data_IF_808659272502
#
_entry.id   IF_808659272502
#
_cell.length_a   1.000
_cell.length_b   1.000
_cell.length_c   1.000
_cell.angle_alpha   90.00
_cell.angle_beta   90.00
_cell.angle_gamma   90.00
#
_symmetry.space_group_name_H-M   'P 1'
#
loop_
_entity.id
_entity.type
_entity.pdbx_description
1 polymer ?
#
# COMPACT_ATOMS: atom_id res chain seq x y z
N UNK A 1 4.37 -8.84 12.29
CA UNK A 1 4.23 -8.83 10.61
C UNK A 1 5.53 -8.38 9.67
N UNK A 2 5.50 -8.89 8.74
CA UNK A 2 6.83 -8.53 7.66
C UNK A 2 6.12 -7.95 6.35
N UNK A 3 6.96 -7.25 5.59
CA UNK A 3 6.17 -6.54 4.63
C UNK A 3 7.26 -7.50 3.12
N UNK A 4 6.71 -7.93 2.00
CA UNK A 4 7.38 -7.68 0.92
C UNK A 4 7.04 -7.16 -0.41
N UNK A 5 7.77 -7.10 -1.29
CA UNK A 5 7.77 -5.82 -2.23
C UNK A 5 7.12 -6.58 -3.14
N UNK A 6 5.97 -5.61 -4.27
CA UNK A 6 5.04 -6.39 -5.28
C UNK A 6 6.00 -5.78 -6.68
N UNK A 7 6.68 -6.92 -7.36
CA UNK A 7 7.42 -6.77 -8.62
C UNK A 7 6.39 -6.69 -9.91
N UNK A 8 5.64 -8.23 -9.79
CA UNK A 8 4.98 -7.95 -10.73
C UNK A 8 4.06 -7.43 -11.59
N UNK A 9 4.28 -6.96 -13.38
CA UNK A 9 3.29 -6.12 -13.53
C UNK A 9 1.37 -6.89 -13.58
N UNK A 10 1.30 -7.78 -13.24
CA UNK A 10 -0.28 -8.78 -13.11
C UNK A 10 -0.71 -8.09 -12.00
N UNK A 11 -0.11 -8.45 -10.73
CA UNK A 11 -0.45 -7.74 -9.39
C UNK A 11 -0.83 -6.13 -9.92
N UNK A 12 0.22 -5.35 -9.92
CA UNK A 12 -0.34 -3.79 -10.49
C UNK A 12 -1.57 -3.57 -11.37
N UNK A 13 -1.52 -4.37 -11.97
CA UNK A 13 -2.66 -4.52 -12.62
C UNK A 13 -4.21 -5.00 -12.18
N UNK A 14 -4.32 -6.02 -11.20
CA UNK A 14 -5.14 -6.43 -10.50
C UNK A 14 -5.53 -5.41 -9.62
N UNK A 15 -4.41 -4.68 -8.77
CA UNK A 15 -4.82 -3.76 -7.46
C UNK A 15 -5.56 -2.60 -8.39
N UNK A 16 -4.65 -1.83 -9.21
CA UNK A 16 -5.25 -0.94 -10.28
C UNK A 16 -6.55 -1.25 -10.32
N UNK A 17 -7.03 -1.68 -10.21
CA UNK A 17 -8.73 -2.11 -10.74
C UNK A 17 -9.80 -2.05 -9.24
N UNK A 18 -9.17 -2.19 -8.02
CA UNK A 18 -9.73 -2.05 -6.80
C UNK A 18 -10.17 -0.54 -6.93
N UNK A 19 -11.55 -0.36 -5.70
CA UNK A 19 -11.90 0.74 -5.96
C UNK A 19 -11.58 1.10 -4.46
N UNK A 20 -10.62 0.26 -3.61
CA UNK A 20 -10.37 0.99 -2.23
C UNK A 20 -8.75 1.45 -2.60
N UNK A 21 -9.25 3.33 -2.47
CA UNK A 21 -8.20 3.93 -2.68
C UNK A 21 -8.28 5.29 -1.52
N UNK A 22 -7.01 5.62 -1.33
CA UNK A 22 -7.19 6.86 -0.76
C UNK A 22 -5.94 7.88 -0.60
N UNK A 23 -6.10 9.43 -1.02
CA UNK A 23 -5.08 10.18 -1.06
C UNK A 23 -4.75 11.23 -0.85
N UNK A 24 -3.54 11.71 -0.64
CA UNK A 24 -3.45 13.10 0.13
C UNK A 24 -2.57 13.20 -1.45
N UNK A 25 -2.06 15.34 -0.82
CA UNK A 25 -1.90 15.92 -1.96
C UNK A 25 -0.27 14.96 -2.71
N UNK A 26 0.61 14.44 -2.21
CA UNK A 26 1.61 13.91 -2.81
C UNK A 26 1.76 12.59 -2.96
N UNK A 27 0.44 11.51 -2.15
CA UNK A 27 0.12 9.78 -2.78
C UNK A 27 -1.04 9.73 -2.38
N UNK A 28 -0.94 8.37 -3.10
CA UNK A 28 -1.89 7.84 -3.64
C UNK A 28 -1.73 6.39 -3.28
N UNK A 29 -2.89 5.64 -2.68
CA UNK A 29 -2.46 4.33 -2.08
C UNK A 29 -3.81 3.66 -2.71
N UNK A 30 -3.47 2.84 -3.32
CA UNK A 30 -4.64 1.50 -3.20
C UNK A 30 -4.33 0.52 -2.75
N UNK A 31 -5.39 -0.50 -2.54
CA UNK A 31 -5.66 -1.75 -1.25
C UNK A 31 -5.89 -2.93 -2.06
N UNK A 32 -5.67 -3.94 -1.90
CA UNK A 32 -6.53 -5.03 -1.89
C UNK A 32 -6.34 -6.14 -1.20
N UNK A 33 -7.05 -7.63 -0.69
CA UNK A 33 -6.84 -8.47 -0.27
C UNK A 33 -5.03 -9.08 -1.00
N UNK A 34 -4.59 -9.70 -0.30
CA UNK A 34 -3.35 -10.34 -0.93
C UNK A 34 -4.12 -11.87 -0.93
N UNK A 35 -3.58 -12.53 -2.86
CA UNK A 35 -4.20 -13.77 -3.17
C UNK A 35 -3.85 -14.82 -2.25
N UNK A 36 -4.53 -16.07 -2.20
CA UNK A 36 -4.39 -17.03 -0.91
C UNK A 36 -2.98 -17.32 -1.38
N UNK A 37 -2.76 -18.03 -2.76
CA UNK A 37 -1.57 -18.32 -3.04
C UNK A 37 -0.27 -17.84 -2.47
N UNK A 38 -0.22 -16.28 -2.35
CA UNK A 38 1.02 -15.58 -1.64
C UNK A 38 0.93 -15.76 0.12
N UNK A 39 0.12 -16.08 0.83
CA UNK A 39 -0.04 -16.58 2.23
C UNK A 39 0.44 -17.49 2.86
N UNK A 40 0.35 -18.83 1.71
CA UNK A 40 1.16 -20.08 2.37
C UNK A 40 2.76 -20.09 2.06
N UNK A 41 3.21 -20.49 3.31
CA UNK A 41 4.56 -21.17 2.67
C UNK A 41 4.46 -22.74 2.35
N UNK A 42 5.21 -22.30 1.39
CA UNK A 42 5.28 -23.59 0.78
C UNK A 42 6.12 -25.03 1.17
N UNK A 43 6.50 -24.82 2.26
CA UNK A 43 7.83 -25.90 3.59
C UNK A 43 6.80 -25.86 4.32
N UNK A 44 5.95 -25.51 5.31
CA UNK A 44 5.17 -25.78 6.55
C UNK A 44 3.63 -25.74 6.49
N UNK A 45 3.49 -25.18 5.19
CA UNK A 45 1.52 -24.86 4.89
C UNK A 45 1.04 -24.39 5.67
N UNK A 46 1.82 -23.41 6.43
CA UNK A 46 1.32 -22.57 7.31
C UNK A 46 0.91 -21.00 6.43
N UNK A 47 0.05 -20.60 6.99
CA UNK A 47 -0.53 -19.13 6.74
C UNK A 47 0.49 -17.99 7.35
N UNK A 48 1.30 -17.30 6.21
CA UNK A 48 2.31 -16.06 6.91
C UNK A 48 1.68 -14.69 6.97
N UNK A 49 2.15 -14.14 7.97
CA UNK A 49 1.57 -12.49 8.46
C UNK A 49 2.26 -12.09 8.15
N UNK A 50 1.84 -11.54 6.73
CA UNK A 50 2.46 -10.75 5.54
C UNK A 50 1.55 -9.09 5.09
N UNK A 51 2.01 -8.27 4.80
CA UNK A 51 1.30 -7.24 3.58
C UNK A 51 2.48 -7.10 3.04
N UNK A 52 1.92 -6.76 1.22
CA UNK A 52 2.81 -6.52 0.13
C UNK A 52 2.37 -5.32 -0.27
N UNK A 53 3.67 -4.73 -0.32
CA UNK A 53 3.85 -3.07 -1.16
C UNK A 53 4.41 -2.98 -2.21
N UNK A 54 4.04 -2.46 -3.44
CA UNK A 54 4.36 -1.77 -4.58
C UNK A 54 4.35 -0.31 -4.56
N UNK A 55 5.32 0.53 -5.20
CA UNK A 55 5.66 1.65 -5.75
C UNK A 55 5.45 1.49 -6.74
N UNK A 56 5.19 2.67 -7.52
CA UNK A 56 4.66 3.17 -8.63
C UNK A 56 4.95 4.85 -8.42
N UNK A 57 6.05 5.76 -9.65
CA UNK A 57 6.34 6.63 -9.56
C UNK A 57 6.92 6.72 -11.03
N UNK A 58 5.54 7.71 -11.95
CA UNK A 58 5.98 7.64 -13.31
C UNK A 58 6.71 8.49 -13.98
N UNK A 59 7.15 8.87 -14.48
CA UNK A 59 8.13 9.73 -15.48
C UNK A 59 6.98 11.56 -15.32
N UNK A 60 5.94 11.25 -14.83
CA UNK A 60 5.60 12.56 -14.34
C UNK A 60 6.26 13.03 -13.45
N UNK A 61 6.55 12.82 -12.74
CA UNK A 61 7.02 12.82 -11.06
C UNK A 61 8.49 13.79 -11.66
N UNK A 62 9.46 13.44 -12.31
CA UNK A 62 10.41 13.77 -13.24
C UNK A 62 11.40 12.71 -13.59
N UNK A 63 12.71 13.16 -13.69
CA UNK A 63 13.52 12.13 -14.30
C UNK A 63 13.92 10.95 -13.50
N UNK A 64 15.02 10.03 -13.88
CA UNK A 64 15.22 9.13 -13.34
C UNK A 64 16.04 9.20 -11.84
N UNK A 65 16.76 10.05 -11.49
CA UNK A 65 17.42 10.70 -10.68
C UNK A 65 16.19 11.08 -9.13
N UNK A 66 15.28 12.03 -9.65
CA UNK A 66 13.85 12.70 -9.10
C UNK A 66 13.22 11.33 -8.33
N UNK A 67 12.66 10.35 -9.40
CA UNK A 67 12.26 9.24 -9.30
C UNK A 67 12.97 8.48 -8.68
N UNK A 68 14.12 7.78 -8.51
CA UNK A 68 14.31 7.16 -7.48
C UNK A 68 14.77 7.62 -5.96
N UNK A 69 14.55 8.93 -6.00
CA UNK A 69 14.57 10.05 -4.50
C UNK A 69 13.24 9.33 -3.97
N UNK A 70 12.46 9.68 -4.84
CA UNK A 70 10.89 9.62 -4.21
C UNK A 70 10.71 8.39 -4.02
N UNK A 71 11.11 7.23 -4.26
CA UNK A 71 10.99 5.87 -4.10
C UNK A 71 11.72 5.27 -2.75
N UNK A 72 13.30 5.71 -2.83
CA UNK A 72 13.80 5.85 -1.91
C UNK A 72 13.11 6.24 -0.60
N UNK A 73 12.46 7.32 -0.28
CA UNK A 73 11.88 8.25 1.21
C UNK A 73 10.87 7.36 0.95
N UNK A 74 9.99 7.06 0.21
CA UNK A 74 8.82 6.45 0.47
C UNK A 74 9.07 4.63 0.65
N UNK A 75 10.58 4.33 0.42
CA UNK A 75 10.59 2.93 1.18
C UNK A 75 10.79 3.23 2.61
N UNK A 76 11.94 4.38 3.15
CA UNK A 76 12.20 4.43 4.18
C UNK A 76 10.89 4.89 5.46
N UNK A 77 9.86 5.58 4.55
CA UNK A 77 8.97 5.80 5.35
C UNK A 77 7.63 4.56 5.70
N UNK A 78 7.64 3.55 4.58
CA UNK A 78 6.38 2.69 4.61
C UNK A 78 7.47 1.68 5.50
N UNK A 79 8.42 1.49 5.91
CA UNK A 79 9.55 0.56 6.83
C UNK A 79 8.94 1.33 7.88
N UNK A 80 9.28 2.66 8.83
CA UNK A 80 8.35 2.96 9.81
C UNK A 80 6.63 2.83 10.02
N UNK A 81 6.58 2.67 9.18
CA UNK A 81 4.77 3.27 9.60
C UNK A 81 4.21 1.33 9.46
N UNK A 82 4.50 0.52 8.48
CA UNK A 82 3.44 -0.34 8.11
C UNK A 82 3.15 -1.34 9.34
N UNK A 83 3.87 -1.61 10.41
CA UNK A 83 3.56 -2.29 11.26
C UNK A 83 2.48 -1.53 12.18
N UNK A 84 2.52 -0.65 12.29
CA UNK A 84 1.08 0.16 12.73
C UNK A 84 0.12 0.72 12.32
N UNK A 85 0.09 0.65 10.71
CA UNK A 85 -0.85 1.47 9.85
C UNK A 85 -1.07 0.57 8.67
N UNK A 86 -0.28 -0.96 8.31
CA UNK A 86 -0.81 -1.49 6.96
C UNK A 86 -1.06 -2.81 8.15
N UNK A 87 -2.30 -3.17 7.48
CA UNK A 87 -3.33 -4.47 7.57
C UNK A 87 -2.43 -5.91 7.30
N UNK A 88 -2.15 -6.96 7.63
CA UNK A 88 -2.28 -8.37 7.58
C UNK A 88 -3.02 -8.74 6.37
N UNK A 89 -2.01 -9.32 5.43
CA UNK A 89 -3.09 -10.20 3.74
C UNK A 89 -3.68 -8.99 3.29
N UNK A 90 -2.61 -7.47 3.07
CA UNK A 90 -3.32 -7.30 2.29
C UNK A 90 -2.20 -6.61 1.35
N UNK A 91 -2.61 -6.34 -0.14
CA UNK A 91 -1.96 -5.89 -1.54
C UNK A 91 -1.84 -4.14 -1.21
N UNK A 92 -0.63 -2.99 -0.81
CA UNK A 92 -1.05 -2.28 -1.23
C UNK A 92 -0.04 -1.31 -2.58
N UNK A 93 -0.48 -0.63 -3.56
CA UNK A 93 0.44 -0.15 -4.32
C UNK A 93 0.38 2.16 -3.93
N UNK A 94 1.45 2.13 -3.93
CA UNK A 94 1.48 3.50 -3.10
C UNK A 94 2.23 4.12 -4.47
N UNK A 95 1.06 5.03 -5.05
CA UNK A 95 1.70 5.83 -6.28
C UNK A 95 1.54 7.35 -5.96
N UNK A 96 3.09 7.70 -6.34
CA UNK A 96 3.37 9.19 -6.51
C UNK A 96 2.68 10.25 -6.98
N UNK A 97 2.02 11.19 -6.58
CA UNK A 97 1.46 12.45 -7.25
C UNK A 97 2.78 12.81 -7.56
N UNK A 98 2.77 14.06 -8.64
CA UNK A 98 3.66 15.17 -8.96
C UNK A 98 4.56 15.97 -8.14
N UNK A 99 3.25 16.30 -7.21
CA UNK A 99 4.33 17.15 -5.75
C UNK A 99 4.89 16.52 -5.39
N UNK A 100 5.09 14.96 -5.24
CA UNK A 100 6.23 14.34 -4.90
C UNK A 100 7.93 14.83 -5.00
N UNK A 101 7.39 15.08 -6.05
CA UNK A 101 8.70 15.04 -6.70
C UNK A 101 9.85 16.58 -5.96
N UNK A 102 8.92 17.43 -5.38
CA UNK A 102 9.77 18.73 -4.57
C UNK A 102 9.30 19.04 -2.94
N UNK A 103 8.37 18.01 -2.65
CA UNK A 103 7.63 17.22 -1.40
C UNK A 103 9.19 17.07 -0.10
N UNK A 104 9.26 17.66 1.11
CA UNK A 104 10.24 17.27 1.78
C UNK A 104 10.04 15.67 2.34
N UNK A 105 10.85 15.04 2.76
CA UNK A 105 10.86 13.66 3.67
C UNK A 105 9.27 13.60 4.31
N UNK A 106 9.28 14.82 5.42
CA UNK A 106 8.06 14.57 6.71
C UNK A 106 6.74 14.75 5.85
N UNK A 107 6.72 15.42 4.78
CA UNK A 107 5.36 15.54 3.85
C UNK A 107 5.04 14.35 3.36
N UNK A 108 5.94 13.70 2.90
CA UNK A 108 6.01 12.21 2.49
C UNK A 108 5.08 11.42 2.85
N UNK A 109 5.94 11.07 4.28
CA UNK A 109 5.98 10.39 5.68
C UNK A 109 4.36 10.47 5.70
N UNK A 110 3.95 12.32 6.35
CA UNK A 110 2.53 12.41 6.96
C UNK A 110 1.25 12.31 6.17
N UNK A 111 1.91 12.68 4.66
CA UNK A 111 1.06 11.82 3.19
C UNK A 111 0.49 10.46 3.55
N UNK A 112 1.49 9.33 3.51
CA UNK A 112 1.50 8.21 3.88
C UNK A 112 0.61 7.61 4.96
N UNK A 113 1.21 7.97 5.93
CA UNK A 113 0.84 7.81 7.04
C UNK A 113 -0.77 7.81 6.83
N UNK A 114 -1.08 9.50 6.70
CA UNK A 114 -2.86 9.81 6.75
C UNK A 114 -3.58 9.15 5.82
N UNK A 115 -2.90 8.13 4.71
CA UNK A 115 -3.77 7.42 3.53
C UNK A 115 -3.61 5.76 3.84
N UNK A 116 -2.31 5.34 4.59
CA UNK A 116 -2.74 4.10 5.22
C UNK A 116 -3.55 4.20 6.52
N UNK A 117 -3.82 5.27 7.00
CA UNK A 117 -4.77 5.13 8.43
C UNK A 117 -6.37 5.49 7.66
N UNK A 118 -6.37 5.93 6.49
CA UNK A 118 -7.84 5.85 5.88
C UNK A 118 -7.92 4.58 5.13
N UNK A 119 -6.95 4.23 4.27
CA UNK A 119 -7.53 3.05 3.96
C UNK A 119 -7.86 1.67 5.05
N UNK A 120 -7.45 1.27 6.07
CA UNK A 120 -7.54 0.75 7.08
C UNK A 120 -8.96 1.31 7.81
N UNK A 121 -9.59 2.60 7.88
CA UNK A 121 -11.03 2.69 8.14
C UNK A 121 -12.21 2.12 7.54
N UNK A 122 -11.11 2.35 6.21
CA UNK A 122 -12.20 2.20 4.92
C UNK A 122 -12.34 0.24 5.11
N UNK A 123 -11.02 -0.43 5.67
CA UNK A 123 -11.35 -1.96 5.48
C UNK A 123 -12.05 -2.55 6.47
N UNK A 124 -11.90 -1.71 7.97
CA UNK A 124 -12.46 -2.00 8.89
C UNK A 124 -14.07 -1.77 8.78
N UNK A 125 -14.54 -0.58 8.24
CA UNK A 125 -15.94 -0.22 8.09
C UNK A 125 -16.29 -1.27 7.00
N UNK A 126 -15.76 -1.95 6.07
CA UNK A 126 -16.59 -3.00 5.01
C UNK A 126 -16.44 -4.25 6.05
N UNK A 127 -15.34 -4.50 6.22
CA UNK A 127 -15.23 -5.68 7.53
C UNK A 127 -16.75 -5.68 8.31
N UNK A 128 -17.06 -4.77 8.78
CA UNK A 128 -18.25 -4.46 10.23
C UNK A 128 -19.49 -4.39 9.16
N UNK A 129 -19.86 -3.85 8.31
CA UNK A 129 -21.04 -4.10 7.21
C UNK A 129 -20.91 -5.48 6.63
N UNK A 130 -19.97 -6.00 6.56
CA UNK A 130 -20.47 -7.63 6.05
C UNK A 130 -20.54 -8.16 7.52
N UNK A 131 -20.09 -8.12 8.50
CA UNK A 131 -21.04 -8.59 9.58
C UNK A 131 -22.04 -7.96 9.99
N UNK A 132 -22.23 -7.05 10.34
CA UNK A 132 -24.01 -6.72 10.33
C UNK A 132 -24.77 -7.36 9.24
N UNK A 133 -24.10 -7.57 7.65
CA UNK A 133 -25.19 -8.34 6.75
C UNK A 133 -25.48 -9.91 7.25
N UNK A 134 -24.44 -10.36 7.87
CA UNK A 134 -24.62 -11.66 8.37
C UNK A 134 -25.37 -12.00 9.57
N UNK A 135 -25.59 -10.96 10.25
CA UNK A 135 -26.46 -10.64 11.90
C UNK A 135 -28.03 -10.88 11.24
N UNK A 136 -28.14 -10.61 9.75
CA UNK A 136 -29.48 -10.17 9.59
C UNK A 136 -30.23 -11.48 9.03
#
# INVERSE_FOLDING_TARGET
MLFLTIKKRHDFLRIGKENLRFHSKTTLVLASKTPKQYLNNPRTKKVVDVCRIGYTVSKMVGNSVIRNRVKRRYRAAFKELFTNYALNHYDYILIAKKEAATAEYKKLYDDLKFCLKGITKLLNKDESNKHGSATQ
#
